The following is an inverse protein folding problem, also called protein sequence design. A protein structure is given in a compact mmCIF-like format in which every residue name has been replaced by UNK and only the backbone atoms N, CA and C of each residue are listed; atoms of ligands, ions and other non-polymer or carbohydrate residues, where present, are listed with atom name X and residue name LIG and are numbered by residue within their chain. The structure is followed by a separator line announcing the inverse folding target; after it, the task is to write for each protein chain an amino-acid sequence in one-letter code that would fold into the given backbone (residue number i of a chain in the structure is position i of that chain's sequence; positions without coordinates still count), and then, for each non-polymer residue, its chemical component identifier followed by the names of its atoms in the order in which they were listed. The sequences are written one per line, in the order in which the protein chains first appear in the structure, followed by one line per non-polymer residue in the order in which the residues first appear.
data_IF_797608170437
#
_entry.id   IF_797608170437
#
_cell.length_a   1.000
_cell.length_b   1.000
_cell.length_c   1.000
_cell.angle_alpha   90.00
_cell.angle_beta   90.00
_cell.angle_gamma   90.00
#
_symmetry.space_group_name_H-M   'P 1'
#
loop_
_entity.id
_entity.type
_entity.pdbx_description
1 polymer ?
#
# COMPACT_ATOMS: atom_id res chain seq x y z
N UNK A 1 13.42 -47.40 17.97
CA UNK A 1 14.06 -46.03 17.30
C UNK A 1 12.73 -45.14 18.01
N UNK A 2 13.13 -44.19 18.75
CA UNK A 2 12.21 -42.88 18.92
C UNK A 2 11.57 -42.59 17.51
N UNK A 3 10.22 -42.46 17.91
CA UNK A 3 9.22 -42.03 17.20
C UNK A 3 9.51 -40.53 16.73
N UNK A 4 9.66 -39.79 15.57
CA UNK A 4 9.85 -38.78 15.43
C UNK A 4 8.54 -38.00 14.67
N UNK A 5 8.65 -36.88 14.65
CA UNK A 5 7.28 -36.40 14.18
C UNK A 5 7.42 -36.53 12.18
N UNK A 6 8.67 -36.88 12.10
CA UNK A 6 8.28 -37.51 10.33
C UNK A 6 7.78 -38.76 9.98
N UNK A 7 7.72 -39.51 10.88
CA UNK A 7 6.57 -41.00 11.05
C UNK A 7 5.40 -40.44 10.88
N UNK A 8 4.64 -39.57 11.06
CA UNK A 8 3.19 -39.20 11.14
C UNK A 8 3.14 -39.29 9.55
N UNK A 9 1.29 -39.55 9.33
CA UNK A 9 1.19 -39.45 8.14
C UNK A 9 1.41 -38.35 7.34
N UNK A 10 1.60 -37.73 5.97
CA UNK A 10 1.76 -36.53 5.39
C UNK A 10 0.71 -34.96 6.03
N UNK A 11 -0.79 -35.83 5.26
CA UNK A 11 -1.47 -34.34 5.71
C UNK A 11 -1.43 -34.27 7.01
N UNK A 12 -1.50 -34.93 8.23
CA UNK A 12 -1.73 -34.59 9.39
C UNK A 12 0.04 -33.48 9.83
N UNK A 13 1.15 -33.98 9.25
CA UNK A 13 1.78 -33.29 9.29
C UNK A 13 2.00 -31.73 9.18
N UNK A 14 1.63 -31.77 7.56
CA UNK A 14 1.26 -30.53 7.18
C UNK A 14 0.53 -29.56 7.88
N UNK A 15 -0.87 -30.44 7.96
CA UNK A 15 -1.79 -29.60 9.06
C UNK A 15 -0.86 -29.50 10.53
N UNK A 16 -0.49 -29.60 11.05
CA UNK A 16 0.15 -29.24 12.15
C UNK A 16 1.21 -28.08 11.78
N UNK A 17 2.09 -28.20 10.39
CA UNK A 17 2.69 -27.10 10.44
C UNK A 17 2.64 -26.04 9.78
N UNK A 18 1.05 -26.10 9.22
CA UNK A 18 -0.18 -24.59 9.16
C UNK A 18 0.28 -23.96 10.29
N UNK A 19 -0.22 -24.68 11.60
CA UNK A 19 -0.82 -24.49 12.38
C UNK A 19 0.54 -23.24 13.12
N UNK A 20 1.72 -23.75 12.95
CA UNK A 20 3.14 -23.07 13.03
C UNK A 20 2.88 -21.67 12.64
N UNK A 21 3.78 -20.52 13.71
CA UNK A 21 4.01 -19.03 13.07
C UNK A 21 5.28 -19.43 12.51
N UNK A 22 5.22 -18.34 11.87
CA UNK A 22 7.01 -17.90 10.83
C UNK A 22 7.70 -18.29 11.44
N UNK A 23 8.12 -17.94 13.00
CA UNK A 23 9.41 -18.39 13.71
C UNK A 23 9.54 -19.63 13.98
N UNK A 24 8.91 -20.39 14.31
CA UNK A 24 8.14 -21.91 14.71
C UNK A 24 8.94 -22.40 12.95
N UNK A 25 8.21 -22.12 12.04
CA UNK A 25 8.46 -22.81 10.67
C UNK A 25 9.44 -22.72 10.58
N UNK A 26 10.46 -21.27 10.74
CA UNK A 26 11.47 -20.95 10.48
C UNK A 26 12.48 -22.12 11.43
N UNK A 27 12.35 -22.14 12.43
CA UNK A 27 13.07 -23.11 13.30
C UNK A 27 12.97 -24.84 12.71
N UNK A 28 11.62 -24.79 12.76
CA UNK A 28 11.26 -26.56 11.85
C UNK A 28 12.28 -26.60 10.50
N UNK A 29 12.29 -25.59 10.24
CA UNK A 29 13.07 -25.93 8.70
C UNK A 29 14.51 -25.47 8.65
N UNK A 30 15.32 -25.63 10.18
CA UNK A 30 16.49 -25.83 10.52
C UNK A 30 17.04 -26.75 10.97
N UNK A 31 16.09 -27.64 11.31
CA UNK A 31 15.92 -29.14 12.06
C UNK A 31 16.49 -30.27 11.30
N UNK A 32 16.30 -30.00 9.69
CA UNK A 32 16.59 -31.14 8.61
C UNK A 32 15.83 -30.72 7.38
N UNK A 33 16.26 -31.48 6.33
CA UNK A 33 15.84 -31.19 4.78
C UNK A 33 14.61 -31.48 4.29
N UNK A 34 14.56 -31.97 5.07
CA UNK A 34 12.52 -32.54 4.88
C UNK A 34 11.53 -31.46 5.74
N UNK A 35 12.06 -30.93 6.99
CA UNK A 35 11.07 -30.08 7.70
C UNK A 35 11.16 -28.78 6.78
N UNK A 36 12.44 -28.56 6.14
CA UNK A 36 12.65 -27.40 5.22
C UNK A 36 11.26 -27.30 4.10
N UNK A 37 11.37 -28.60 3.34
CA UNK A 37 10.80 -28.51 2.65
C UNK A 37 9.37 -28.94 2.60
N UNK A 38 8.63 -29.06 3.78
CA UNK A 38 7.22 -28.97 4.36
C UNK A 38 6.82 -27.62 4.38
N UNK A 39 7.83 -26.39 4.72
CA UNK A 39 7.28 -25.35 5.36
C UNK A 39 7.80 -24.49 4.11
N UNK A 40 8.13 -24.75 3.14
CA UNK A 40 9.20 -23.99 2.46
C UNK A 40 7.85 -23.05 1.48
N UNK A 41 6.84 -23.38 1.17
CA UNK A 41 6.00 -22.41 0.41
C UNK A 41 4.72 -21.94 1.65
N UNK A 42 4.34 -22.48 2.91
CA UNK A 42 4.07 -21.70 3.67
C UNK A 42 5.07 -20.46 4.35
N UNK A 43 6.31 -20.65 4.27
CA UNK A 43 7.39 -19.83 5.10
C UNK A 43 6.99 -18.54 3.78
N UNK A 44 7.38 -19.01 2.47
CA UNK A 44 7.61 -18.17 1.51
C UNK A 44 5.98 -16.97 1.18
N UNK A 45 4.79 -17.62 1.26
CA UNK A 45 3.32 -17.85 0.93
C UNK A 45 3.81 -16.42 1.68
N UNK A 46 3.72 -15.51 2.64
CA UNK A 46 3.38 -14.61 3.05
C UNK A 46 4.05 -14.03 3.87
N UNK A 47 5.07 -12.86 3.00
CA UNK A 47 6.45 -12.22 3.31
C UNK A 47 6.18 -10.94 3.81
N UNK A 48 7.15 -10.31 4.60
CA UNK A 48 7.17 -9.13 5.27
C UNK A 48 8.03 -8.64 5.32
N UNK A 49 8.40 -6.93 4.56
CA UNK A 49 10.02 -6.37 4.70
C UNK A 49 9.69 -5.07 5.18
N UNK A 50 10.89 -4.91 6.27
CA UNK A 50 10.43 -3.67 6.55
C UNK A 50 12.03 -2.80 6.72
N UNK A 51 12.87 -3.26 5.33
CA UNK A 51 13.87 -2.30 5.21
C UNK A 51 14.38 -2.60 3.92
N UNK A 52 14.91 -1.49 3.08
CA UNK A 52 15.63 -1.60 1.62
C UNK A 52 16.54 -2.68 1.24
N UNK A 53 17.49 -3.19 2.24
CA UNK A 53 18.64 -3.63 1.85
C UNK A 53 18.09 -4.69 1.97
N UNK A 54 16.75 -5.62 2.55
CA UNK A 54 16.01 -6.75 2.68
C UNK A 54 15.43 -6.75 1.33
N UNK A 55 15.00 -5.98 1.18
CA UNK A 55 13.70 -5.95 -0.60
C UNK A 55 15.05 -6.36 -1.41
N UNK A 56 16.53 -6.14 -1.53
CA UNK A 56 17.71 -6.03 -2.56
C UNK A 56 17.83 -7.54 -2.74
N UNK A 57 18.03 -8.39 -0.92
CA UNK A 57 18.14 -9.18 -1.31
C UNK A 57 17.15 -10.88 -1.47
N UNK A 58 15.67 -10.28 -1.23
CA UNK A 58 14.65 -10.80 -1.54
C UNK A 58 14.83 -11.00 -2.94
N UNK A 59 14.96 -9.78 -3.73
CA UNK A 59 14.90 -9.71 -5.28
C UNK A 59 16.15 -10.93 -5.76
N UNK A 60 17.22 -10.56 -5.20
CA UNK A 60 18.46 -11.28 -5.42
C UNK A 60 18.01 -13.01 -5.40
N UNK A 61 17.33 -12.91 -4.11
CA UNK A 61 17.02 -14.61 -4.15
C UNK A 61 16.02 -15.15 -4.94
N UNK A 62 15.06 -14.32 -5.78
CA UNK A 62 14.34 -14.85 -6.22
C UNK A 62 14.80 -15.10 -7.28
N UNK A 63 15.76 -13.93 -8.14
CA UNK A 63 16.73 -14.26 -9.59
C UNK A 63 17.68 -15.20 -9.73
N UNK A 64 17.41 -15.69 -8.03
CA UNK A 64 18.77 -17.41 -8.21
C UNK A 64 17.83 -18.45 -8.47
N UNK A 65 18.16 -19.39 -9.20
CA UNK A 65 17.42 -20.82 -9.21
C UNK A 65 17.42 -21.32 -7.58
N UNK A 66 16.20 -22.21 -7.65
CA UNK A 66 15.89 -22.49 -6.40
C UNK A 66 16.76 -23.40 -5.97
N UNK A 67 17.15 -23.34 -4.84
CA UNK A 67 18.52 -24.86 -4.49
C UNK A 67 17.24 -26.28 -3.95
N UNK A 68 17.05 -26.55 -5.22
CA UNK A 68 16.60 -27.64 -5.13
C UNK A 68 17.65 -28.84 -4.60
N UNK A 69 17.62 -29.19 -3.37
CA UNK A 69 18.04 -30.25 -2.82
C UNK A 69 17.96 -31.45 -3.81
N UNK A 70 18.95 -32.02 -3.76
CA UNK A 70 18.53 -33.39 -4.91
C UNK A 70 18.56 -34.33 -4.09
N UNK A 71 17.61 -34.97 -3.09
CA UNK A 71 17.78 -35.92 -1.78
C UNK A 71 17.92 -37.30 -3.27
N UNK A 72 19.03 -37.80 -2.54
CA UNK A 72 18.65 -39.33 -3.39
C UNK A 72 17.82 -40.22 -3.34
N UNK A 73 17.63 -40.64 -4.13
CA UNK A 73 15.78 -41.77 -3.96
C UNK A 73 16.15 -42.48 -2.37
N UNK A 74 17.37 -42.71 -2.72
CA UNK A 74 16.98 -43.99 -1.03
C UNK A 74 17.53 -42.83 0.27
N UNK A 75 17.80 -41.83 0.46
CA UNK A 75 17.46 -40.96 1.14
C UNK A 75 16.01 -40.41 1.42
N UNK A 76 15.16 -40.59 0.59
CA UNK A 76 13.45 -40.36 1.11
C UNK A 76 13.11 -41.55 1.73
N UNK A 77 13.32 -41.39 2.93
CA UNK A 77 12.50 -42.67 3.56
C UNK A 77 11.01 -42.91 3.93
N UNK A 78 10.75 -41.49 4.05
CA UNK A 78 8.72 -41.28 3.20
C UNK A 78 8.43 -40.46 3.23
N UNK A 79 9.34 -39.40 2.28
CA UNK A 79 9.01 -38.39 1.36
C UNK A 79 8.73 -38.13 -0.14
N UNK A 80 8.52 -39.50 -0.70
CA UNK A 80 8.60 -39.46 -2.44
C UNK A 80 7.31 -38.44 -2.85
N UNK A 81 6.52 -37.77 -2.08
CA UNK A 81 5.38 -37.64 -2.11
C UNK A 81 5.26 -35.88 -2.01
N UNK A 82 6.73 -35.70 -1.63
CA UNK A 82 6.92 -34.04 -1.91
C UNK A 82 7.71 -33.98 -2.75
N UNK A 83 7.75 -34.30 -4.25
CA UNK A 83 8.23 -34.53 -5.65
C UNK A 83 7.06 -33.44 -6.11
N UNK A 84 6.18 -32.77 -5.45
CA UNK A 84 4.76 -32.03 -6.15
C UNK A 84 6.31 -30.58 -6.37
N UNK A 85 6.07 -30.28 -7.46
CA UNK A 85 6.92 -28.77 -8.01
C UNK A 85 6.52 -28.00 -7.26
N UNK A 86 4.87 -28.08 -6.75
CA UNK A 86 4.41 -26.55 -6.30
C UNK A 86 4.92 -26.36 -4.72
N UNK A 87 5.60 -27.64 -3.82
CA UNK A 87 6.07 -27.35 -2.59
C UNK A 87 7.63 -26.87 -2.82
N UNK A 88 7.82 -26.78 -3.72
CA UNK A 88 9.68 -26.70 -4.20
C UNK A 88 9.03 -25.04 -4.88
N UNK A 89 8.54 -24.33 -5.26
CA UNK A 89 8.63 -22.83 -5.86
C UNK A 89 8.50 -21.95 -4.55
N UNK A 90 9.18 -21.03 -4.71
CA UNK A 90 9.28 -20.07 -3.47
C UNK A 90 8.22 -18.60 -4.02
N UNK A 91 7.27 -19.32 -4.23
CA UNK A 91 5.72 -18.74 -4.60
C UNK A 91 5.19 -17.69 -3.48
N UNK A 92 5.65 -16.52 -3.78
CA UNK A 92 5.30 -15.38 -3.16
C UNK A 92 3.63 -15.07 -2.91
N UNK A 93 2.81 -15.37 -2.67
CA UNK A 93 1.07 -15.55 -2.52
C UNK A 93 0.91 -13.68 -2.24
N UNK A 94 1.88 -13.32 -1.12
CA UNK A 94 1.09 -11.84 -0.62
C UNK A 94 2.48 -11.16 -0.34
N UNK A 95 2.99 -9.67 -0.31
CA UNK A 95 4.21 -9.28 0.42
C UNK A 95 3.90 -7.71 0.60
N UNK A 96 4.11 -7.75 1.80
CA UNK A 96 4.16 -6.56 2.36
C UNK A 96 5.23 -6.40 2.63
N UNK A 97 6.04 -4.88 1.84
CA UNK A 97 7.13 -3.60 1.94
C UNK A 97 6.33 -2.43 2.34
N UNK A 98 7.38 -2.27 3.25
CA UNK A 98 7.38 -1.42 4.39
C UNK A 98 8.53 -0.36 4.11
N UNK A 99 8.85 0.24 4.07
CA UNK A 99 10.07 1.58 3.68
C UNK A 99 10.10 2.57 4.28
N UNK A 100 10.68 3.02 5.13
CA UNK A 100 11.13 4.14 5.79
C UNK A 100 12.18 5.29 5.45
N UNK A 101 11.23 6.42 5.05
CA UNK A 101 12.82 7.28 4.64
C UNK A 101 14.11 7.32 5.32
N UNK A 102 13.65 7.87 6.43
CA UNK A 102 14.84 7.74 7.41
C UNK A 102 16.02 6.19 7.76
N UNK A 103 15.23 4.93 7.35
CA UNK A 103 16.33 4.18 6.84
C UNK A 103 16.92 3.68 6.03
N UNK A 104 16.26 4.50 4.84
CA UNK A 104 16.32 4.25 3.31
C UNK A 104 16.97 4.88 2.45
N UNK A 105 18.53 4.97 3.00
CA UNK A 105 19.32 6.38 1.79
C UNK A 105 19.65 5.81 0.58
N UNK A 106 18.85 6.63 -0.38
CA UNK A 106 19.33 6.56 -1.67
C UNK A 106 18.84 5.71 -2.80
N UNK A 107 17.34 5.87 -1.91
CA UNK A 107 16.32 4.78 -3.15
C UNK A 107 15.65 5.54 -3.86
N UNK A 108 15.80 5.28 -5.04
CA UNK A 108 15.24 6.00 -6.01
C UNK A 108 13.69 5.29 -6.68
N UNK A 109 13.19 5.84 -7.15
CA UNK A 109 11.80 5.27 -7.90
C UNK A 109 11.99 4.46 -8.82
N UNK A 110 13.44 4.63 -9.61
CA UNK A 110 13.32 3.58 -10.72
C UNK A 110 14.01 2.09 -9.82
N UNK A 111 14.64 2.30 -8.99
CA UNK A 111 15.01 0.96 -8.14
C UNK A 111 14.02 0.29 -7.35
N UNK A 112 12.83 0.89 -6.89
CA UNK A 112 11.61 0.91 -6.75
C UNK A 112 11.01 0.04 -7.66
N UNK A 113 11.32 0.39 -8.59
CA UNK A 113 10.27 -0.06 -9.85
C UNK A 113 10.60 -1.06 -10.44
N UNK A 114 11.92 -1.76 -10.18
CA UNK A 114 12.91 -2.35 -11.15
C UNK A 114 12.93 -3.60 -10.02
N UNK A 115 12.87 -3.46 -9.13
CA UNK A 115 12.55 -4.68 -7.30
C UNK A 115 10.81 -4.96 -7.49
N UNK A 116 9.88 -4.06 -8.05
CA UNK A 116 8.55 -4.57 -7.66
C UNK A 116 8.33 -5.56 -9.17
N UNK A 117 8.98 -5.03 -10.21
CA UNK A 117 8.75 -5.50 -11.61
C UNK A 117 9.05 -6.66 -11.38
N UNK A 118 10.64 -7.02 -10.92
CA UNK A 118 11.19 -8.07 -10.65
C UNK A 118 10.30 -9.32 -9.77
N UNK A 119 9.74 -8.61 -8.71
CA UNK A 119 9.13 -9.63 -8.32
C UNK A 119 7.77 -10.07 -8.58
N UNK A 120 7.21 -9.20 -9.50
CA UNK A 120 6.01 -9.71 -9.97
C UNK A 120 6.70 -10.82 -11.32
N UNK A 121 7.60 -10.76 -11.30
CA UNK A 121 8.30 -11.69 -13.04
C UNK A 121 8.55 -13.28 -12.48
N UNK A 122 9.04 -13.07 -10.85
CA UNK A 122 9.54 -14.20 -10.19
C UNK A 122 8.42 -15.09 -9.33
N UNK A 123 6.99 -14.22 -9.26
CA UNK A 123 6.25 -14.57 -8.51
C UNK A 123 5.08 -14.34 -9.28
N UNK A 124 4.20 -14.34 -10.31
CA UNK A 124 3.30 -14.03 -11.26
C UNK A 124 1.95 -14.31 -9.73
N UNK A 125 1.06 -13.32 -9.81
CA UNK A 125 0.11 -13.16 -9.24
C UNK A 125 0.04 -12.94 -7.69
N UNK A 126 1.24 -12.45 -7.96
CA UNK A 126 1.73 -11.58 -6.19
C UNK A 126 0.59 -10.42 -5.55
N UNK A 127 0.28 -10.35 -4.04
CA UNK A 127 -0.31 -9.60 -4.06
C UNK A 127 0.66 -8.55 -3.07
N UNK A 128 1.27 -6.80 -3.77
CA UNK A 128 1.90 -6.48 -2.75
C UNK A 128 1.47 -5.34 -2.43
N UNK A 129 1.53 -5.07 -0.97
CA UNK A 129 1.12 -4.26 -0.11
C UNK A 129 2.09 -2.92 0.17
N UNK A 130 2.30 -2.30 -0.11
CA UNK A 130 3.35 -1.24 -0.12
C UNK A 130 3.31 -0.28 0.83
N UNK A 131 3.88 0.12 2.05
CA UNK A 131 3.83 0.97 2.82
C UNK A 131 4.93 2.20 2.84
N UNK A 132 4.65 3.31 2.36
CA UNK A 132 5.64 4.50 2.55
C UNK A 132 6.08 5.39 3.61
N UNK A 133 6.68 5.19 4.42
CA UNK A 133 6.73 6.24 5.96
C UNK A 133 7.85 7.39 5.63
N UNK A 134 7.65 8.55 6.03
CA UNK A 134 8.36 9.32 6.02
C UNK A 134 8.60 10.92 4.30
N UNK A 135 9.07 11.27 4.62
CA UNK A 135 9.59 12.24 3.10
C UNK A 135 10.20 11.85 2.07
N UNK A 136 9.14 11.23 1.44
CA UNK A 136 9.55 10.12 -0.25
C UNK A 136 9.22 11.56 -1.44
N UNK A 137 9.79 12.89 -1.36
CA UNK A 137 9.01 13.40 -2.75
C UNK A 137 9.68 12.97 -3.74
N UNK A 138 11.56 12.70 -4.06
CA UNK A 138 12.20 12.51 -5.03
C UNK A 138 12.06 11.14 -5.73
N UNK A 139 11.57 10.13 -4.62
CA UNK A 139 10.85 8.66 -4.86
C UNK A 139 9.45 8.70 -5.83
N UNK A 140 8.52 9.78 -5.24
CA UNK A 140 7.14 9.65 -6.09
C UNK A 140 7.42 10.68 -7.17
N UNK A 141 8.15 11.17 -7.09
CA UNK A 141 8.33 12.35 -8.23
C UNK A 141 9.05 11.21 -9.54
N UNK A 142 10.05 10.35 -9.17
CA UNK A 142 10.67 9.52 -10.32
C UNK A 142 9.72 8.09 -10.76
N UNK A 143 8.36 7.75 -9.92
CA UNK A 143 7.76 7.16 -10.27
C UNK A 143 6.42 7.34 -10.75
N UNK A 144 6.11 8.54 -11.33
CA UNK A 144 5.47 9.06 -12.29
C UNK A 144 5.68 8.68 -13.57
N UNK A 145 6.60 7.95 -13.98
CA UNK A 145 6.68 7.73 -15.27
C UNK A 145 7.35 6.03 -15.56
N UNK A 146 6.88 5.39 -14.27
CA UNK A 146 7.26 3.85 -14.14
C UNK A 146 5.93 2.84 -13.43
N UNK A 147 6.28 1.70 -13.80
CA UNK A 147 4.86 0.89 -13.23
C UNK A 147 5.43 0.15 -12.07
N UNK A 148 4.36 0.31 -11.26
CA UNK A 148 4.70 -0.85 -10.46
C UNK A 148 3.48 -1.68 -10.27
N UNK A 149 3.53 -2.90 -11.28
CA UNK A 149 2.92 -3.86 -10.94
C UNK A 149 2.67 -4.59 -9.84
N UNK A 150 1.39 -5.41 -9.77
CA UNK A 150 1.03 -6.02 -8.72
C UNK A 150 0.69 -5.27 -7.09
N UNK A 151 0.91 -4.08 -6.93
CA UNK A 151 1.11 -3.36 -6.32
C UNK A 151 -0.91 -3.12 -6.49
N UNK A 152 -1.42 -4.27 -5.31
CA UNK A 152 -2.84 -3.83 -4.79
C UNK A 152 -3.24 -2.60 -3.95
N UNK A 153 -2.27 -2.45 -2.97
CA UNK A 153 -2.40 -1.82 -1.63
C UNK A 153 -1.48 -0.61 -1.56
N UNK A 154 -1.36 0.54 -2.04
CA UNK A 154 -0.45 1.57 -1.26
C UNK A 154 -1.21 2.10 0.26
N UNK A 155 -0.08 2.72 0.82
CA UNK A 155 -0.45 3.36 2.17
C UNK A 155 0.84 4.20 2.31
N UNK A 156 0.69 5.81 2.11
CA UNK A 156 1.84 6.86 2.66
C UNK A 156 1.27 7.78 3.98
N UNK A 157 2.47 7.61 4.27
CA UNK A 157 2.42 8.67 5.28
C UNK A 157 3.81 9.48 5.35
N UNK A 158 3.50 10.40 4.64
CA UNK A 158 4.64 11.51 3.79
C UNK A 158 5.09 12.16 5.05
N UNK A 159 4.26 12.99 5.84
CA UNK A 159 5.15 13.73 7.01
C UNK A 159 5.53 14.94 6.70
N UNK A 160 5.38 15.88 5.61
CA UNK A 160 5.37 16.58 5.37
C UNK A 160 5.04 17.71 6.06
N UNK A 161 6.08 18.83 6.03
CA UNK A 161 5.89 20.08 6.95
C UNK A 161 4.59 21.31 6.00
N UNK A 162 4.12 21.44 6.86
CA UNK A 162 2.56 22.11 6.69
C UNK A 162 3.29 23.57 5.85
N UNK A 163 4.49 24.52 5.48
CA UNK A 163 4.54 24.76 4.69
C UNK A 163 4.34 24.29 2.89
N UNK A 164 2.83 24.23 2.81
CA UNK A 164 2.42 24.59 1.37
C UNK A 164 3.69 25.16 -0.16
N UNK A 165 3.97 26.17 0.75
CA UNK A 165 4.39 27.07 -0.27
C UNK A 165 5.90 26.49 -0.84
N UNK A 166 6.63 25.46 0.00
CA UNK A 166 7.45 24.68 -0.48
C UNK A 166 6.90 24.02 -1.35
N UNK A 167 5.82 23.23 -1.49
CA UNK A 167 5.77 22.33 -2.57
C UNK A 167 5.26 22.94 -3.88
N UNK A 168 4.57 24.34 -3.46
CA UNK A 168 4.08 24.61 -4.68
C UNK A 168 4.13 25.74 -5.71
N UNK A 169 5.99 26.34 -4.59
CA UNK A 169 7.08 27.44 -5.65
C UNK A 169 8.24 26.37 -6.38
N UNK A 170 7.78 25.00 -5.99
CA UNK A 170 8.81 24.54 -6.61
C UNK A 170 8.87 23.70 -8.06
N UNK A 171 9.18 24.05 -9.21
CA UNK A 171 9.46 23.76 -10.87
C UNK A 171 9.40 22.38 -10.67
N UNK A 172 8.65 21.12 -9.74
CA UNK A 172 9.07 20.15 -9.56
C UNK A 172 7.62 19.48 -9.11
N UNK A 173 5.87 20.03 -9.68
CA UNK A 173 4.52 19.51 -9.90
C UNK A 173 5.04 17.58 -8.90
N UNK A 174 4.56 17.22 -7.48
CA UNK A 174 4.09 16.06 -7.62
C UNK A 174 2.86 16.10 -8.03
N UNK A 175 1.89 15.94 -8.90
CA UNK A 175 0.57 14.92 -8.91
C UNK A 175 0.44 13.65 -7.97
N UNK A 176 0.48 13.75 -7.03
CA UNK A 176 0.06 12.70 -5.91
C UNK A 176 -0.94 12.15 -6.71
N UNK A 177 -2.21 12.48 -6.85
CA UNK A 177 -3.48 12.07 -7.51
C UNK A 177 -3.27 11.01 -9.05
N UNK A 178 -2.73 11.69 -9.56
CA UNK A 178 -2.49 11.13 -10.93
C UNK A 178 -1.52 9.77 -10.78
N UNK A 179 -0.63 9.84 -10.15
CA UNK A 179 0.09 8.67 -9.58
C UNK A 179 -1.08 7.32 -8.65
N UNK A 180 -1.35 7.74 -8.17
CA UNK A 180 -2.25 6.70 -7.14
C UNK A 180 -3.71 6.46 -8.29
N UNK A 181 -4.07 7.30 -9.00
CA UNK A 181 -5.48 7.07 -9.61
C UNK A 181 -5.47 7.18 -10.94
N UNK A 182 -4.42 7.60 -11.63
CA UNK A 182 -3.85 7.51 -13.40
C UNK A 182 -4.20 6.03 -13.65
N UNK A 183 -3.74 5.31 -12.99
CA UNK A 183 -3.23 3.76 -13.82
C UNK A 183 -2.47 3.27 -14.14
N UNK A 184 -1.26 4.19 -14.78
CA UNK A 184 -0.33 4.08 -15.16
C UNK A 184 0.84 3.89 -14.16
N UNK A 185 0.69 4.39 -13.14
CA UNK A 185 2.24 3.81 -12.04
C UNK A 185 1.79 2.81 -11.77
N UNK A 186 0.54 2.85 -10.97
CA UNK A 186 -0.04 1.54 -10.40
C UNK A 186 -1.58 0.63 -10.72
N UNK A 187 -1.37 0.02 -11.54
CA UNK A 187 -2.18 -0.31 -12.80
C UNK A 187 -3.77 -1.63 -12.25
N UNK A 188 -2.83 -2.30 -10.70
CA UNK A 188 -3.60 -2.84 -10.56
C UNK A 188 -3.95 -2.62 -8.91
N UNK A 189 -3.93 -1.19 -8.46
CA UNK A 189 -4.17 -0.65 -7.39
C UNK A 189 -5.93 -0.94 -7.05
N UNK A 190 -6.16 -1.18 -5.65
CA UNK A 190 -7.08 -2.04 -5.12
C UNK A 190 -7.77 -0.62 -3.67
N UNK A 191 -6.57 -0.50 -3.17
CA UNK A 191 -7.16 0.13 -1.76
C UNK A 191 -5.66 1.32 -1.70
N UNK A 192 -5.92 2.46 -1.54
CA UNK A 192 -5.15 3.46 -1.01
C UNK A 192 -5.47 4.17 0.35
N UNK A 193 -4.47 4.20 0.77
CA UNK A 193 -4.27 5.23 2.16
C UNK A 193 -3.42 6.14 1.95
N UNK A 194 -3.84 7.34 2.21
CA UNK A 194 -2.45 8.55 2.21
C UNK A 194 -3.15 9.81 3.48
N UNK A 195 -1.67 9.58 4.03
CA UNK A 195 -1.68 10.91 5.07
C UNK A 195 -0.70 11.27 4.90
N UNK A 196 -1.00 12.77 4.63
CA UNK A 196 0.45 13.68 4.38
C UNK A 196 0.86 14.16 5.27
N UNK A 197 0.51 14.29 6.12
CA UNK A 197 1.08 15.16 7.94
C UNK A 197 1.95 14.54 8.72
N UNK A 198 0.98 13.39 8.48
CA UNK A 198 2.26 12.00 9.91
C UNK A 198 3.18 11.23 9.05
N UNK A 199 4.42 11.35 9.55
CA UNK A 199 5.56 10.62 8.92
C UNK A 199 5.54 9.16 8.96
N UNK A 200 4.44 8.69 10.17
CA UNK A 200 4.36 7.25 10.56
C UNK A 200 2.97 7.08 11.19
N UNK A 201 3.01 5.92 10.84
CA UNK A 201 0.92 5.32 11.69
C UNK A 201 1.67 5.82 13.57
N UNK A 202 2.47 5.84 13.77
CA UNK A 202 2.61 5.83 15.52
C UNK A 202 2.48 7.35 15.99
N UNK A 203 2.80 8.47 14.73
CA UNK A 203 2.63 9.92 14.87
C UNK A 203 1.25 10.09 14.75
N UNK A 204 0.15 9.19 14.29
CA UNK A 204 -1.15 10.11 14.41
C UNK A 204 -1.80 10.09 16.02
N UNK A 205 -2.53 11.43 15.60
CA UNK A 205 -3.32 11.30 16.94
C UNK A 205 -4.15 10.13 17.48
N UNK A 206 -4.11 9.89 18.98
CA UNK A 206 -4.45 8.91 19.90
C UNK A 206 -5.84 9.17 20.04
N UNK A 207 -6.14 10.50 20.39
CA UNK A 207 -7.04 11.12 21.21
C UNK A 207 -7.94 11.95 20.04
N UNK A 208 -9.54 11.88 20.35
CA UNK A 208 -10.04 13.09 19.60
C UNK A 208 -9.58 14.80 19.68
N UNK A 209 -8.96 14.66 21.36
CA UNK A 209 -8.47 16.27 21.17
C UNK A 209 -7.76 16.76 20.64
N UNK A 210 -6.62 15.68 20.39
CA UNK A 210 -5.65 15.86 19.48
C UNK A 210 -5.79 15.95 17.65
N UNK A 211 -6.47 15.39 17.58
CA UNK A 211 -7.21 15.23 16.08
C UNK A 211 -8.18 16.80 15.91
N UNK A 212 -8.51 17.39 16.84
CA UNK A 212 -9.37 18.56 16.79
C UNK A 212 -8.21 19.31 16.29
N UNK A 213 -6.83 19.34 16.89
CA UNK A 213 -6.07 20.55 16.52
C UNK A 213 -5.58 20.43 14.98
N UNK A 214 -6.11 19.68 14.14
CA UNK A 214 -5.25 19.46 12.82
C UNK A 214 -6.43 19.96 12.01
N UNK A 215 -7.69 20.66 12.20
CA UNK A 215 -8.55 21.12 11.31
C UNK A 215 -8.16 22.32 11.17
N UNK A 216 -7.61 23.14 11.85
CA UNK A 216 -7.24 24.94 11.12
C UNK A 216 -6.02 25.00 10.35
N UNK A 217 -6.94 25.04 9.24
CA UNK A 217 -5.84 24.95 8.01
C UNK A 217 -6.76 25.92 7.13
N UNK A 218 -5.50 26.88 6.60
CA UNK A 218 -6.04 28.26 5.46
C UNK A 218 -6.89 27.71 4.49
N UNK A 219 -8.15 27.99 4.04
CA UNK A 219 -8.60 27.57 2.60
C UNK A 219 -7.68 28.53 1.99
N UNK A 220 -6.87 27.84 0.92
CA UNK A 220 -6.33 28.28 -0.23
C UNK A 220 -7.78 28.13 -1.69
N UNK A 221 -7.71 29.22 -2.03
CA UNK A 221 -8.54 29.38 -3.43
C UNK A 221 -8.85 28.67 -4.04
N UNK A 222 -9.67 28.34 -4.96
CA UNK A 222 -9.71 26.99 -6.08
C UNK A 222 -8.91 27.45 -7.23
N UNK A 223 -7.40 26.74 -7.62
CA UNK A 223 -7.07 26.95 -8.93
C UNK A 223 -7.94 26.56 -9.97
N UNK A 224 -8.85 26.74 -10.73
CA UNK A 224 -9.61 25.86 -11.91
C UNK A 224 -8.89 25.22 -12.85
N UNK A 225 -8.41 24.11 -12.53
CA UNK A 225 -7.59 23.39 -13.73
C UNK A 225 -9.00 23.02 -14.16
N UNK A 226 -8.79 23.60 -15.71
CA UNK A 226 -9.73 22.96 -16.60
C UNK A 226 -8.75 21.56 -16.81
N UNK A 227 -9.95 20.85 -16.68
CA UNK A 227 -9.67 19.44 -17.30
C UNK A 227 -9.60 18.21 -16.85
N UNK A 228 -10.62 17.66 -16.16
CA UNK A 228 -11.37 16.55 -15.62
C UNK A 228 -10.07 15.04 -16.55
N UNK A 229 -9.03 15.09 -15.69
CA UNK A 229 -8.36 14.11 -16.41
C UNK A 229 -8.92 12.71 -15.53
N UNK A 230 -8.76 11.70 -17.26
CA UNK A 230 -9.61 10.10 -16.98
C UNK A 230 -8.92 9.36 -15.97
N UNK A 231 -9.26 9.23 -14.61
CA UNK A 231 -8.76 8.64 -13.73
C UNK A 231 -8.84 7.36 -13.76
N UNK A 232 -7.81 6.10 -14.69
CA UNK A 232 -8.39 5.12 -14.94
C UNK A 232 -7.89 3.83 -14.09
N UNK A 233 -7.20 4.42 -12.96
CA UNK A 233 -6.71 3.26 -11.97
C UNK A 233 -7.96 3.35 -10.93
N UNK A 234 -9.24 4.14 -11.06
CA UNK A 234 -10.27 3.77 -10.63
C UNK A 234 -11.39 2.51 -10.79
N UNK A 235 -10.61 2.03 -11.60
CA UNK A 235 -11.77 0.87 -12.03
C UNK A 235 -11.94 -0.18 -11.41
N UNK A 236 -10.45 -0.46 -10.84
CA UNK A 236 -10.17 -1.37 -9.95
C UNK A 236 -10.47 -0.87 -8.44
N UNK A 237 -10.55 0.07 -7.71
CA UNK A 237 -10.73 0.74 -6.40
C UNK A 237 -11.38 -0.14 -6.20
N UNK A 238 -11.31 -0.99 -4.91
CA UNK A 238 -11.80 -0.56 -3.29
C UNK A 238 -12.33 0.10 -2.81
N UNK A 239 -10.93 0.39 -2.29
CA UNK A 239 -10.85 1.25 -0.57
C UNK A 239 -10.36 2.38 -1.21
N UNK A 240 -10.68 4.00 -0.63
CA UNK A 240 -9.87 4.91 -0.65
C UNK A 240 -10.00 5.34 0.99
N UNK A 241 -8.97 5.94 1.22
CA UNK A 241 -9.00 6.40 3.05
C UNK A 241 -7.72 7.66 2.51
N UNK A 242 -8.01 8.48 2.78
CA UNK A 242 -7.50 10.19 2.93
C UNK A 242 -7.65 10.63 4.41
N UNK A 243 -6.44 10.61 4.91
CA UNK A 243 -6.45 10.72 6.36
C UNK A 243 -5.61 11.89 6.53
N UNK A 244 -5.88 13.07 7.18
CA UNK A 244 -5.22 14.17 7.98
C UNK A 244 -3.83 14.72 6.14
N UNK A 245 -5.03 15.05 5.76
CA UNK A 245 -4.70 15.30 4.44
C UNK A 245 -4.57 17.14 3.44
N UNK A 246 -3.82 17.50 3.17
CA UNK A 246 -3.63 19.25 2.99
C UNK A 246 -4.05 19.32 1.93
N UNK A 247 -3.32 17.97 0.85
CA UNK A 247 -3.44 17.99 -0.57
C UNK A 247 -4.81 18.13 -1.20
N UNK A 248 -5.35 17.67 -0.13
CA UNK A 248 -6.99 16.91 -1.14
C UNK A 248 -7.85 18.48 -1.34
N UNK A 249 -8.01 18.87 -2.30
CA UNK A 249 -8.73 20.20 -2.65
C UNK A 249 -9.92 19.58 -3.56
N UNK A 250 -10.92 20.38 -3.39
CA UNK A 250 -12.04 20.18 -3.80
C UNK A 250 -12.00 19.86 -5.78
N UNK A 251 -11.70 20.12 -6.50
CA UNK A 251 -11.22 19.37 -7.97
C UNK A 251 -10.64 18.50 -7.80
N UNK A 252 -9.69 18.09 -6.73
CA UNK A 252 -9.61 16.49 -6.65
C UNK A 252 -10.61 15.75 -6.44
N UNK A 253 -11.64 15.91 -5.61
CA UNK A 253 -12.91 15.03 -5.80
C UNK A 253 -13.59 14.91 -6.38
N UNK A 254 -13.69 16.46 -7.24
CA UNK A 254 -14.55 16.60 -8.66
C UNK A 254 -14.31 15.31 -9.33
N UNK A 255 -12.96 15.39 -10.08
CA UNK A 255 -12.20 14.37 -10.57
C UNK A 255 -12.21 12.90 -10.09
N UNK A 256 -12.42 12.32 -8.73
CA UNK A 256 -12.17 11.13 -8.69
C UNK A 256 -13.82 10.82 -8.63
N UNK A 257 -14.85 11.45 -8.86
CA UNK A 257 -16.14 10.99 -8.55
C UNK A 257 -16.86 11.87 -10.13
N UNK A 258 -16.09 12.22 -10.55
CA UNK A 258 -16.71 13.06 -12.23
C UNK A 258 -16.18 12.40 -13.49
N UNK A 259 -15.07 11.78 -12.99
CA UNK A 259 -14.55 10.44 -13.84
C UNK A 259 -15.46 9.64 -14.58
N UNK A 260 -15.88 9.59 -15.58
CA UNK A 260 -16.64 8.75 -16.61
C UNK A 260 -16.03 7.28 -16.31
N UNK A 261 -15.19 6.99 -15.74
CA UNK A 261 -14.83 5.88 -15.29
C UNK A 261 -15.74 4.99 -13.14
N UNK A 262 -16.61 4.83 -14.04
CA UNK A 262 -17.74 4.47 -12.69
C UNK A 262 -16.58 3.51 -11.88
N UNK A 263 -16.28 3.59 -10.84
CA UNK A 263 -15.31 2.41 -9.64
C UNK A 263 -16.26 1.49 -9.12
N UNK A 264 -17.25 0.48 -10.50
CA UNK A 264 -17.87 -0.67 -9.46
C UNK A 264 -17.40 -1.54 -8.29
N UNK A 265 -16.23 -1.22 -7.79
CA UNK A 265 -16.23 -2.17 -6.87
C UNK A 265 -15.60 -1.72 -5.39
N UNK A 266 -16.19 0.14 -5.51
CA UNK A 266 -15.43 1.27 -4.47
C UNK A 266 -16.77 0.49 -3.02
N UNK A 267 -16.14 -0.02 -2.16
CA UNK A 267 -17.01 -0.41 -1.51
C UNK A 267 -16.70 0.51 0.00
N UNK A 268 -15.38 1.30 -0.02
CA UNK A 268 -15.45 1.95 1.02
C UNK A 268 -14.52 3.30 0.98
N UNK A 269 -14.84 4.51 1.05
CA UNK A 269 -14.40 5.83 1.35
C UNK A 269 -13.92 6.18 2.40
N UNK A 270 -13.01 6.69 2.92
CA UNK A 270 -12.88 7.58 4.23
C UNK A 270 -12.00 8.32 3.96
N UNK A 271 -12.97 10.10 4.31
CA UNK A 271 -11.69 11.35 4.27
C UNK A 271 -11.90 11.70 6.09
N UNK A 272 -11.24 12.00 6.50
CA UNK A 272 -10.88 12.46 7.45
C UNK A 272 -10.18 13.80 7.97
N UNK A 273 -10.53 14.86 8.63
CA UNK A 273 -8.95 15.45 8.78
C UNK A 273 -8.26 16.18 7.80
N UNK A 274 -9.18 16.47 6.49
CA UNK A 274 -8.58 17.39 5.58
C UNK A 274 -9.12 18.65 5.99
N UNK A 275 -8.04 19.70 5.94
CA UNK A 275 -8.44 20.60 6.53
C UNK A 275 -8.98 21.78 5.73
N UNK A 276 -8.66 21.14 4.09
CA UNK A 276 -8.70 22.09 2.91
C UNK A 276 -9.85 21.79 2.29
N UNK A 277 -11.13 20.97 3.08
CA UNK A 277 -12.49 20.56 2.49
C UNK A 277 -13.53 20.94 3.41
N UNK A 278 -14.17 21.92 2.71
CA UNK A 278 -14.93 22.66 3.79
C UNK A 278 -16.69 22.14 3.40
N UNK A 279 -17.66 22.03 4.20
CA UNK A 279 -18.95 22.01 4.10
C UNK A 279 -19.82 22.50 3.35
N UNK A 280 -19.35 24.23 3.27
CA UNK A 280 -20.49 24.82 2.48
C UNK A 280 -19.96 24.98 1.13
N UNK A 281 -18.26 25.35 1.00
CA UNK A 281 -17.73 26.00 -0.12
C UNK A 281 -17.39 24.44 -1.13
N UNK A 282 -17.12 23.44 -0.50
CA UNK A 282 -17.38 22.18 -1.51
C UNK A 282 -18.52 21.34 -1.53
N UNK A 283 -19.69 21.69 -1.32
CA UNK A 283 -20.50 20.90 -1.54
C UNK A 283 -21.41 20.50 -2.59
N UNK A 284 -20.71 21.07 -3.70
CA UNK A 284 -20.78 20.67 -5.14
C UNK A 284 -19.97 18.77 -5.37
N UNK A 285 -18.79 19.51 -5.31
CA UNK A 285 -17.57 18.21 -4.84
C UNK A 285 -18.22 17.02 -3.83
N UNK A 286 -18.76 17.96 -2.52
CA UNK A 286 -18.94 16.49 -1.36
C UNK A 286 -20.44 15.94 -2.22
N UNK A 287 -21.79 16.57 -2.79
CA UNK A 287 -23.26 15.98 -3.16
C UNK A 287 -22.75 15.45 -4.67
N UNK A 288 -21.36 15.40 -5.27
CA UNK A 288 -21.04 14.61 -6.70
C UNK A 288 -20.76 13.17 -5.71
N UNK A 289 -19.66 13.35 -4.91
CA UNK A 289 -19.16 11.73 -4.04
C UNK A 289 -20.47 11.27 -3.45
N UNK A 290 -21.45 12.01 -3.28
CA UNK A 290 -22.43 11.38 -2.23
C UNK A 290 -23.44 10.61 -3.73
N UNK A 291 -23.56 11.55 -4.57
CA UNK A 291 -24.57 11.02 -5.47
C UNK A 291 -24.34 9.74 -6.21
N UNK A 292 -22.82 10.08 -6.64
CA UNK A 292 -22.47 8.62 -7.17
C UNK A 292 -21.56 7.50 -6.82
N UNK A 293 -21.31 8.00 -5.55
CA UNK A 293 -20.41 7.16 -4.09
C UNK A 293 -21.74 6.26 -3.30
N UNK A 294 -22.69 6.99 -3.40
CA UNK A 294 -23.50 6.18 -1.87
C UNK A 294 -24.62 5.20 -2.48
N UNK A 295 -24.72 4.54 -3.81
CA UNK A 295 -24.83 3.57 -4.43
C UNK A 295 -23.71 2.05 -4.27
N UNK A 296 -22.48 2.82 -4.13
CA UNK A 296 -21.15 1.99 -4.45
C UNK A 296 -21.36 1.00 -2.76
N UNK A 297 -20.79 2.45 -2.07
CA UNK A 297 -19.99 2.77 -1.04
C UNK A 297 -21.26 1.71 0.66
N UNK A 298 -20.10 0.65 1.22
CA UNK A 298 -20.82 -0.23 1.87
C UNK A 298 -20.52 0.93 3.58
N UNK A 299 -19.21 1.53 3.00
CA UNK A 299 -18.78 1.89 4.26
C UNK A 299 -18.34 3.49 3.99
N UNK A 300 -18.90 4.60 4.58
CA UNK A 300 -18.39 6.13 4.31
C UNK A 300 -18.06 7.02 5.54
N UNK A 301 -17.50 7.10 5.28
CA UNK A 301 -16.56 8.08 7.04
C UNK A 301 -16.04 9.58 6.31
N UNK A 302 -17.19 10.65 6.64
CA UNK A 302 -16.25 11.79 5.96
C UNK A 302 -16.60 13.18 7.08
N UNK A 303 -15.65 13.91 7.41
CA UNK A 303 -14.95 14.39 8.21
C UNK A 303 -14.82 15.89 7.46
N UNK A 304 -15.87 17.44 7.34
CA UNK A 304 -15.85 18.01 6.58
C UNK A 304 -15.29 19.20 7.59
N UNK A 305 -14.56 20.24 7.41
CA UNK A 305 -14.28 21.47 8.18
C UNK A 305 -16.18 22.54 8.02
N UNK A 306 -16.34 22.98 9.57
CA UNK A 306 -17.58 24.15 9.32
C UNK A 306 -16.55 25.25 8.20
N UNK A 307 -17.48 25.82 7.67
CA UNK A 307 -17.13 27.24 7.62
C UNK A 307 -16.39 27.80 8.70
N UNK A 308 -14.97 28.31 8.59
CA UNK A 308 -14.45 29.20 9.38
C UNK A 308 -14.82 30.62 9.71
N UNK A 309 -15.06 30.51 11.10
CA UNK A 309 -15.43 32.02 11.40
C UNK A 309 -13.68 32.69 11.58
N UNK A 310 -13.78 33.23 11.10
CA UNK A 310 -12.22 33.98 10.50
C UNK A 310 -12.84 34.72 11.29
N UNK A 311 -12.07 35.24 12.18
CA UNK A 311 -12.25 36.95 12.51
C UNK A 311 -12.33 38.11 11.83
N UNK A 312 -11.36 38.12 10.57
CA UNK A 312 -11.15 39.03 9.54
C UNK A 312 -12.30 38.93 8.75
N UNK A 313 -13.45 38.47 8.79
CA UNK A 313 -14.56 38.68 8.04
C UNK A 313 -15.42 39.19 8.35
N UNK A 314 -15.42 39.48 10.27
CA UNK A 314 -15.91 40.90 10.87
C UNK A 314 -16.15 41.85 10.32
N UNK A 315 -14.90 42.86 10.15
CA UNK A 315 -14.54 43.93 9.58
C UNK A 315 -14.83 44.38 8.78
N UNK A 316 -15.51 43.91 7.28
CA UNK A 316 -16.11 44.44 6.01
C UNK A 316 -17.29 43.66 5.85
N UNK A 317 -18.13 44.17 6.76
CA UNK A 317 -20.03 43.90 6.76
C UNK A 317 -20.63 45.76 7.42
#
# INVERSE_FOLDING_TARGET
MPATMLDLPRELYLEITDYLNPEQKSTLARLSKDHYLAVQEPLYAHASINAWPKLVILVRTLMKPPIVSSLSAKQRLNWHKLSDQQLRERSIKTLKIILKSSLTKNATGSDLARMVGAISRGSPGVKIHLQLQGTWYTLLKQLQNLSLPDVVHLTMYLGYPTSEIDWRRGETEIDLWDLCFGGSVLPDLRQVEVDTKHASPEKRPTTLAEACKFSRGRYLGVMNKDECDTLYGLKNMESIRLNYNHLLESSVLESLFHSNIIPQNLAKVEITNCPSLHQTMDIAALSMLLHRGLRLLQHLKLHVQPLGSDPEYEETR
#
